data_IF_568513965032
#
_entry.id   IF_568513965032
#
_cell.length_a   1.000
_cell.length_b   1.000
_cell.length_c   1.000
_cell.angle_alpha   90.00
_cell.angle_beta   90.00
_cell.angle_gamma   90.00
#
_symmetry.space_group_name_H-M   'P 1'
#
loop_
_entity.id
_entity.type
_entity.pdbx_description
1 polymer ?
#
# COMPACT_ATOMS: atom_id res chain seq x y z
N UNK A 1 15.53 5.62 15.12
CA UNK A 1 16.36 5.26 14.11
C UNK A 1 16.56 6.69 13.16
N UNK A 2 17.42 7.08 12.60
CA UNK A 2 17.45 7.92 11.52
C UNK A 2 17.92 7.53 10.24
N UNK A 3 17.23 7.08 9.42
CA UNK A 3 17.87 6.39 8.30
C UNK A 3 18.11 7.49 7.39
N UNK A 4 18.63 8.54 7.70
CA UNK A 4 19.08 9.30 6.87
C UNK A 4 20.65 9.79 6.77
N UNK A 5 20.90 8.75 7.41
CA UNK A 5 22.57 9.14 7.79
C UNK A 5 22.94 8.01 7.26
N UNK A 6 22.42 7.27 6.29
CA UNK A 6 23.12 6.02 6.41
C UNK A 6 23.03 5.77 4.60
N UNK A 7 24.36 4.98 4.42
CA UNK A 7 24.12 4.74 3.06
C UNK A 7 23.35 4.05 1.99
N UNK A 8 23.00 4.59 0.65
CA UNK A 8 22.09 4.03 0.17
C UNK A 8 21.45 2.31 0.48
N UNK A 9 22.85 1.70 0.40
CA UNK A 9 22.49 0.09 0.71
C UNK A 9 21.97 -0.19 2.10
N UNK A 10 22.65 0.70 2.99
CA UNK A 10 21.93 0.45 4.67
C UNK A 10 20.52 0.45 4.63
N UNK A 11 20.32 2.17 3.75
CA UNK A 11 19.16 2.74 3.78
C UNK A 11 17.92 1.77 3.62
N UNK A 12 18.30 0.71 2.23
CA UNK A 12 17.25 -0.29 1.51
C UNK A 12 17.11 -1.40 3.20
N UNK A 13 18.34 -1.66 3.81
CA UNK A 13 17.79 -2.36 4.86
C UNK A 13 17.39 -2.01 5.68
N UNK A 14 17.12 -0.80 5.95
CA UNK A 14 16.83 0.01 7.18
C UNK A 14 15.28 0.16 7.01
N UNK A 15 15.10 0.86 5.32
CA UNK A 15 13.72 1.13 5.34
C UNK A 15 13.00 -0.17 5.30
N UNK A 16 13.41 -1.51 5.38
CA UNK A 16 12.41 -2.81 5.48
C UNK A 16 12.31 -3.06 7.00
N UNK A 17 13.07 -2.28 7.71
CA UNK A 17 13.44 -2.47 9.27
C UNK A 17 12.65 -1.34 9.76
N UNK A 18 11.80 -0.10 9.17
CA UNK A 18 11.49 0.63 9.35
C UNK A 18 9.73 0.45 9.63
N UNK A 19 10.07 -0.48 10.89
CA UNK A 19 8.35 -0.69 11.14
C UNK A 19 7.66 -0.95 12.38
N UNK A 20 6.91 -1.01 12.77
CA UNK A 20 6.15 -0.83 13.90
C UNK A 20 6.18 -2.31 14.41
N UNK A 21 6.42 -3.11 15.29
CA UNK A 21 6.76 -4.69 15.59
C UNK A 21 5.94 -5.01 16.98
N UNK A 22 4.38 -5.05 17.06
CA UNK A 22 3.58 -5.59 17.40
C UNK A 22 3.71 -6.61 18.08
N UNK A 23 4.71 -7.16 19.06
CA UNK A 23 4.68 -8.71 19.49
C UNK A 23 4.74 -9.61 18.27
N UNK A 24 5.54 -8.74 17.04
CA UNK A 24 6.14 -9.87 16.25
C UNK A 24 4.52 -10.54 14.85
N UNK A 25 3.42 -9.63 15.38
CA UNK A 25 2.34 -10.47 14.96
C UNK A 25 1.97 -9.21 13.45
N UNK A 26 2.81 -7.59 13.52
CA UNK A 26 2.34 -6.53 12.92
C UNK A 26 3.45 -6.21 12.46
N UNK A 27 3.77 -5.77 11.08
CA UNK A 27 4.72 -4.65 10.28
C UNK A 27 4.12 -3.62 9.50
N UNK A 28 4.26 -2.29 9.66
CA UNK A 28 4.00 -1.52 9.17
C UNK A 28 5.22 -0.77 8.67
N UNK A 29 4.99 -0.41 7.18
CA UNK A 29 6.00 -0.19 6.25
C UNK A 29 5.19 1.54 5.78
N UNK A 30 6.26 2.47 5.73
CA UNK A 30 5.42 3.61 5.02
C UNK A 30 6.28 3.83 4.03
N UNK A 31 6.16 4.39 2.50
CA UNK A 31 6.60 4.03 1.66
C UNK A 31 8.48 3.46 1.37
N UNK A 32 7.95 2.20 1.72
CA UNK A 32 9.36 1.07 2.00
C UNK A 32 10.69 1.54 0.49
N UNK A 33 9.58 1.41 -0.80
CA UNK A 33 10.40 1.04 -1.53
C UNK A 33 10.66 3.07 -2.60
N UNK A 34 10.07 3.60 -1.59
CA UNK A 34 10.14 5.03 -2.52
C UNK A 34 11.75 5.51 -2.94
N UNK A 35 12.89 5.41 -2.09
CA UNK A 35 14.10 5.61 -3.13
C UNK A 35 14.96 4.41 -3.61
N UNK A 36 14.00 3.38 -3.91
CA UNK A 36 14.87 2.16 -4.09
C UNK A 36 14.82 2.04 -5.76
N UNK A 37 15.79 1.37 -6.75
CA UNK A 37 15.89 1.30 -7.46
C UNK A 37 14.67 -0.19 -8.06
N UNK A 38 14.43 -0.60 -9.45
CA UNK A 38 13.47 -1.80 -9.90
C UNK A 38 13.99 -3.10 -9.10
N UNK A 39 15.11 -3.27 -8.95
CA UNK A 39 15.38 -4.44 -8.58
C UNK A 39 15.64 -4.31 -7.52
N UNK A 40 15.76 -3.76 -6.09
CA UNK A 40 15.60 -3.46 -5.01
C UNK A 40 14.80 -3.90 -4.60
N UNK A 41 13.52 -2.52 -5.43
CA UNK A 41 11.66 -2.73 -4.72
C UNK A 41 11.27 -4.66 -4.59
N UNK A 42 11.78 -4.93 -6.12
CA UNK A 42 11.08 -6.61 -6.31
C UNK A 42 11.54 -6.97 -5.03
N UNK A 43 13.00 -6.73 -5.14
CA UNK A 43 13.38 -8.08 -3.98
C UNK A 43 12.43 -8.22 -2.09
N UNK A 44 12.14 -6.77 -2.41
CA UNK A 44 11.46 -6.14 -0.75
C UNK A 44 10.21 -6.25 -0.99
N UNK A 45 9.47 -6.64 -2.10
CA UNK A 45 8.24 -7.06 -2.10
C UNK A 45 8.03 -8.66 -2.08
N UNK A 46 9.14 -9.21 -2.52
CA UNK A 46 9.21 -10.51 -1.95
C UNK A 46 9.09 -11.34 -1.09
N UNK A 47 10.30 -10.15 -0.36
CA UNK A 47 10.48 -10.14 1.28
C UNK A 47 9.06 -9.89 1.75
N UNK A 48 8.13 -8.87 1.61
CA UNK A 48 7.02 -8.92 2.04
C UNK A 48 6.16 -9.74 2.24
N UNK A 49 5.86 -10.82 0.72
CA UNK A 49 5.12 -11.52 0.71
C UNK A 49 5.42 -12.88 1.59
N UNK A 50 6.89 -12.99 2.18
CA UNK A 50 7.44 -14.18 2.48
C UNK A 50 7.20 -13.52 4.40
N UNK A 51 7.43 -12.36 4.30
CA UNK A 51 6.52 -12.41 6.21
C UNK A 51 5.32 -12.28 6.16
N UNK A 52 4.56 -11.81 5.15
CA UNK A 52 3.26 -12.36 5.71
C UNK A 52 2.72 -13.74 5.46
N UNK A 53 3.38 -14.68 4.55
CA UNK A 53 3.36 -16.61 4.48
C UNK A 53 4.15 -16.94 5.92
N UNK A 54 4.49 -16.17 7.09
CA UNK A 54 4.67 -16.64 8.27
C UNK A 54 3.44 -16.22 9.23
N UNK A 55 2.16 -15.56 9.00
CA UNK A 55 1.29 -15.35 9.53
C UNK A 55 1.42 -13.62 10.18
N UNK A 56 1.88 -13.17 9.64
CA UNK A 56 2.59 -11.55 10.28
C UNK A 56 1.67 -11.16 9.54
N UNK A 57 0.71 -9.98 9.93
CA UNK A 57 0.17 -8.84 9.35
C UNK A 57 0.94 -7.71 8.86
N UNK A 58 0.88 -7.56 7.75
CA UNK A 58 1.70 -6.63 7.13
C UNK A 58 1.50 -5.31 6.70
N UNK A 59 0.96 -4.13 6.78
CA UNK A 59 0.47 -2.79 6.19
C UNK A 59 1.76 -2.29 5.65
N UNK A 60 1.05 -1.43 4.31
CA UNK A 60 1.97 -1.06 3.29
C UNK A 60 1.34 -0.03 2.83
N UNK A 61 1.87 1.54 3.35
CA UNK A 61 1.49 3.08 2.48
C UNK A 61 1.91 3.23 1.98
N UNK A 62 1.82 3.16 0.63
CA UNK A 62 2.45 3.36 -1.10
C UNK A 62 1.42 4.28 -1.68
N UNK A 63 1.73 4.75 -2.36
CA UNK A 63 1.14 5.19 -3.44
C UNK A 63 1.65 4.89 -5.27
N UNK A 64 1.83 3.55 -5.14
CA UNK A 64 2.36 2.95 -6.45
C UNK A 64 1.55 1.76 -6.87
N UNK A 65 0.28 1.89 -7.55
CA UNK A 65 -0.33 0.96 -7.67
C UNK A 65 0.33 -0.40 -7.87
N UNK A 66 1.19 -0.40 -8.86
CA UNK A 66 2.22 -1.52 -9.13
C UNK A 66 2.35 -2.00 -7.84
N UNK A 67 3.12 -1.44 -6.94
CA UNK A 67 3.44 -2.48 -5.79
C UNK A 67 2.03 -3.03 -5.16
N UNK A 68 1.58 -2.12 -4.65
CA UNK A 68 0.20 -2.50 -4.33
C UNK A 68 -0.56 -4.09 -4.47
N UNK A 69 -0.58 -3.85 -5.87
CA UNK A 69 -1.26 -5.31 -6.34
C UNK A 69 -0.19 -6.22 -6.46
N UNK A 70 0.69 -6.12 -6.28
CA UNK A 70 1.64 -7.03 -6.20
C UNK A 70 2.09 -8.00 -4.84
N UNK A 71 1.43 -7.30 -3.94
CA UNK A 71 2.11 -8.02 -2.64
C UNK A 71 0.37 -7.75 -1.64
N UNK A 72 -0.79 -7.32 -1.66
CA UNK A 72 -1.78 -7.00 -0.57
C UNK A 72 -2.99 -7.64 -1.18
N UNK A 73 -3.65 -8.54 0.08
CA UNK A 73 -4.55 -8.94 -0.44
C UNK A 73 -6.10 -8.22 0.15
N UNK A 74 -5.73 -6.89 0.38
CA UNK A 74 -6.71 -6.05 0.58
C UNK A 74 -6.30 -4.36 0.81
N UNK A 75 -6.60 -3.73 -0.37
CA UNK A 75 -6.54 -1.86 -0.64
C UNK A 75 -7.67 -1.15 0.33
N UNK A 76 -7.14 -0.01 0.91
CA UNK A 76 -7.68 0.83 1.74
C UNK A 76 -7.22 2.30 1.18
N UNK A 77 -8.04 2.61 0.87
CA UNK A 77 -8.07 3.80 0.18
C UNK A 77 -8.23 5.23 1.19
N UNK A 78 -7.45 6.06 1.49
CA UNK A 78 -7.75 7.13 2.46
C UNK A 78 -7.77 8.02 1.40
N UNK A 79 -8.86 9.20 2.04
CA UNK A 79 -8.70 11.12 0.80
C UNK A 79 -9.50 11.64 1.17
N UNK A 80 -8.27 12.30 2.05
CA UNK A 80 -9.28 13.73 2.66
C UNK A 80 -9.24 13.44 4.46
N UNK A 81 -8.42 12.42 4.91
CA UNK A 81 -8.74 12.11 6.03
C UNK A 81 -10.21 10.74 6.24
N UNK A 82 -10.47 10.42 5.77
CA UNK A 82 -11.97 9.31 5.58
C UNK A 82 -11.07 8.31 4.57
N UNK A 83 -12.15 6.96 4.99
CA UNK A 83 -11.78 6.13 4.08
C UNK A 83 -12.71 6.04 2.67
N UNK A 84 -12.09 6.09 1.42
CA UNK A 84 -12.50 6.62 0.45
C UNK A 84 -12.77 5.11 -0.45
N UNK A 85 -12.41 3.83 0.03
CA UNK A 85 -12.56 2.56 -0.25
C UNK A 85 -11.94 1.12 0.21
N UNK A 86 -12.72 0.36 0.10
CA UNK A 86 -11.88 -0.62 1.05
C UNK A 86 -12.68 -2.20 0.60
N UNK A 87 -11.48 -2.63 -0.53
CA UNK A 87 -12.02 -3.82 -1.40
C UNK A 87 -10.89 -4.65 -1.24
N UNK A 88 -11.59 -5.80 -1.24
CA UNK A 88 -10.11 -7.08 -2.03
C UNK A 88 -9.36 -7.10 -3.41
N UNK A 89 -8.02 -6.78 -3.35
CA UNK A 89 -7.63 -6.94 -4.39
C UNK A 89 -8.07 -7.63 -5.80
N UNK A 90 -8.59 -8.70 -5.44
CA UNK A 90 -8.86 -8.99 -6.42
C UNK A 90 -10.24 -9.00 -6.89
N UNK A 91 -10.90 -8.38 -6.69
CA UNK A 91 -12.29 -7.36 -6.77
C UNK A 91 -12.27 -6.02 -7.35
N UNK A 92 -10.55 -5.44 -7.43
CA UNK A 92 -10.55 -4.05 -7.72
C UNK A 92 -9.79 -4.22 -9.05
N UNK A 93 -9.35 -3.13 -9.82
CA UNK A 93 -8.30 -3.03 -10.08
C UNK A 93 -7.39 -1.54 -10.50
N UNK A 94 -6.46 -1.43 -11.13
CA UNK A 94 -5.63 -0.15 -10.43
C UNK A 94 -6.11 0.98 -10.90
N UNK A 95 -7.28 0.90 -12.25
CA UNK A 95 -7.69 2.01 -12.33
C UNK A 95 -8.74 2.55 -11.62
N UNK A 96 -9.70 1.44 -11.14
CA UNK A 96 -10.51 1.95 -10.11
C UNK A 96 -10.17 2.71 -8.68
N UNK A 97 -9.00 1.60 -8.54
CA UNK A 97 -7.98 2.21 -7.06
C UNK A 97 -7.58 3.67 -7.38
N UNK A 98 -7.32 4.19 -8.56
CA UNK A 98 -6.55 5.34 -8.63
C UNK A 98 -8.15 6.58 -8.82
N UNK A 99 -9.21 6.20 -9.42
CA UNK A 99 -10.38 6.94 -9.39
C UNK A 99 -10.79 6.86 -7.77
N UNK A 100 -10.57 5.69 -6.89
CA UNK A 100 -10.59 6.49 -5.00
C UNK A 100 -10.50 7.29 -5.02
N UNK A 101 -8.64 7.53 -5.52
CA UNK A 101 -7.77 8.39 -5.25
C UNK A 101 -8.27 10.02 -5.29
N UNK A 102 -8.63 9.95 -6.27
CA UNK A 102 -9.15 10.99 -7.32
C UNK A 102 -10.21 11.25 -7.00
N UNK A 103 -11.12 10.82 -6.34
CA UNK A 103 -12.62 11.14 -5.87
C UNK A 103 -13.38 10.64 -7.06
N UNK A 104 -13.13 10.42 -8.55
CA UNK A 104 -14.13 10.14 -9.40
C UNK A 104 -14.72 8.90 -9.46
N UNK A 105 -14.62 7.97 -8.76
CA UNK A 105 -15.04 6.82 -8.45
C UNK A 105 -16.18 6.71 -7.81
N UNK A 106 -15.80 7.39 -6.69
CA UNK A 106 -17.02 7.22 -5.51
C UNK A 106 -17.95 8.47 -6.03
N UNK A 107 -17.33 9.39 -6.91
CA UNK A 107 -18.70 10.49 -7.33
C UNK A 107 -19.59 9.93 -8.42
N UNK A 108 -18.80 8.93 -9.17
CA UNK A 108 -19.80 8.20 -10.24
C UNK A 108 -20.72 6.93 -9.80
N UNK A 109 -20.07 6.30 -9.11
CA UNK A 109 -20.94 5.48 -8.11
C UNK A 109 -22.25 6.00 -7.29
N UNK A 110 -21.73 6.79 -6.83
CA UNK A 110 -22.93 8.10 -5.92
C UNK A 110 -24.06 8.30 -6.94
N UNK A 111 -23.71 8.70 -8.14
CA UNK A 111 -24.65 9.26 -9.38
C UNK A 111 -25.21 8.02 -9.75
N UNK A 112 -24.66 6.76 -10.02
CA UNK A 112 -25.07 5.71 -10.57
C UNK A 112 -26.35 5.22 -9.53
N UNK A 113 -26.04 5.10 -8.06
CA UNK A 113 -27.23 5.03 -7.02
C UNK A 113 -28.30 6.25 -6.73
N UNK A 114 -28.24 7.34 -8.09
CA UNK A 114 -29.71 8.22 -7.73
C UNK A 114 -30.19 7.95 -8.96
N UNK A 115 -31.16 6.86 -9.95
CA UNK A 115 -31.18 6.85 -10.77
C UNK A 115 -32.18 7.43 -11.66
N UNK A 116 -32.85 8.25 -10.34
CA UNK A 116 -33.79 9.81 -10.56
C UNK A 116 -33.11 10.85 -10.87
N UNK A 117 -31.66 11.09 -11.07
CA UNK A 117 -30.77 12.07 -11.17
C UNK A 117 -30.07 12.29 -10.04
N UNK A 118 -29.17 13.23 -9.57
CA UNK A 118 -29.17 13.57 -8.28
C UNK A 118 -30.27 13.77 -7.53
#
# INVERSE_FOLDING_TARGET
>A
MNVEHLSGGQRQAIELNRFVHWGGKLVLLDEPFAALGVEQTRRGLEMIKRIAAQGIGVVIITHIMAQAFQVADRIVVIRQGKVAGDVARDKTSPDEIVRMITGEAFQGKAQEERPNGP
#
